data_IF_330506705055
#
_entry.id   IF_330506705055
#
_cell.length_a   1.000
_cell.length_b   1.000
_cell.length_c   1.000
_cell.angle_alpha   90.00
_cell.angle_beta   90.00
_cell.angle_gamma   90.00
#
_symmetry.space_group_name_H-M   'P 1'
#
loop_
_entity.id
_entity.type
_entity.pdbx_description
1 polymer ?
#
# COMPACT_ATOMS: atom_id res chain seq x y z
N UNK A 1 -0.78 31.99 -1.51
CA UNK A 1 0.57 31.71 -1.98
C UNK A 1 0.37 31.08 -3.36
N UNK A 2 1.33 31.54 -4.06
CA UNK A 2 1.48 31.27 -5.36
C UNK A 2 1.74 30.28 -6.05
N UNK A 3 1.25 29.29 -6.77
CA UNK A 3 1.66 28.14 -7.47
C UNK A 3 3.10 27.87 -6.47
N UNK A 4 3.70 28.27 -7.48
CA UNK A 4 5.30 27.95 -7.81
C UNK A 4 5.42 28.18 -6.23
N UNK A 5 5.21 28.77 -5.36
CA UNK A 5 6.24 28.83 -4.23
C UNK A 5 4.76 27.77 -2.87
N UNK A 6 4.29 27.01 -3.11
CA UNK A 6 3.61 25.76 -3.18
C UNK A 6 4.52 24.91 -3.44
N UNK A 7 4.62 24.19 -4.46
CA UNK A 7 5.59 23.65 -5.69
C UNK A 7 7.12 23.75 -4.60
N UNK A 8 7.61 25.09 -4.31
CA UNK A 8 8.99 24.94 -3.64
C UNK A 8 8.70 24.53 -1.84
N UNK A 9 7.86 24.76 -1.78
CA UNK A 9 7.72 24.42 -0.14
C UNK A 9 7.56 22.55 -0.09
N UNK A 10 6.63 22.20 -1.11
CA UNK A 10 6.57 21.08 -0.84
C UNK A 10 8.18 20.09 -1.36
N UNK A 11 8.89 20.75 -2.19
CA UNK A 11 10.38 20.11 -2.63
C UNK A 11 10.77 19.97 -1.28
N UNK A 12 10.99 21.18 -0.70
CA UNK A 12 12.04 21.21 0.67
C UNK A 12 11.25 20.98 1.84
N UNK A 13 10.15 20.30 2.19
CA UNK A 13 9.67 19.41 2.87
C UNK A 13 9.81 17.84 2.55
N UNK A 14 9.48 17.44 1.37
CA UNK A 14 9.79 16.06 0.80
C UNK A 14 11.51 15.65 1.13
N UNK A 15 12.16 16.84 0.68
CA UNK A 15 13.69 16.47 1.08
C UNK A 15 14.29 16.26 2.20
N UNK A 16 13.31 17.01 3.22
CA UNK A 16 13.86 16.93 4.86
C UNK A 16 13.32 15.52 5.40
N UNK A 17 11.88 15.34 4.96
CA UNK A 17 11.60 13.92 5.12
C UNK A 17 12.42 12.97 4.44
N UNK A 18 12.89 13.22 3.68
CA UNK A 18 14.19 11.80 3.47
C UNK A 18 15.14 11.78 3.48
N UNK A 19 15.66 13.05 3.91
CA UNK A 19 16.98 13.14 4.79
C UNK A 19 16.64 12.41 6.20
N UNK A 20 15.67 13.00 6.64
CA UNK A 20 15.61 12.75 8.23
C UNK A 20 15.28 10.72 8.42
N UNK A 21 14.59 10.48 6.96
CA UNK A 21 14.49 9.25 7.20
C UNK A 21 15.54 8.04 7.04
N UNK A 22 16.18 8.45 5.73
CA UNK A 22 17.71 8.13 5.64
C UNK A 22 19.01 7.75 7.01
N UNK A 23 18.89 8.99 8.02
CA UNK A 23 19.78 9.27 8.81
C UNK A 23 19.13 8.34 9.98
N UNK A 24 17.93 7.53 9.68
CA UNK A 24 17.28 7.22 10.69
C UNK A 24 17.31 5.58 10.80
N UNK A 25 17.45 5.25 11.99
CA UNK A 25 17.38 3.77 11.98
C UNK A 25 15.96 3.15 11.88
N UNK A 26 16.20 1.99 11.16
CA UNK A 26 14.60 1.33 10.97
C UNK A 26 13.62 1.24 12.09
N UNK A 27 13.91 1.04 12.92
CA UNK A 27 13.37 0.59 14.01
C UNK A 27 12.47 1.90 14.90
N UNK A 28 13.44 2.49 14.47
CA UNK A 28 13.22 4.31 15.45
C UNK A 28 11.91 4.50 15.04
N UNK A 29 11.37 4.66 16.58
CA UNK A 29 9.83 4.93 17.23
C UNK A 29 9.51 6.45 16.89
N UNK A 30 8.42 6.93 15.45
CA UNK A 30 7.78 8.17 15.54
C UNK A 30 6.87 8.39 15.92
N UNK A 31 6.39 9.84 16.62
CA UNK A 31 5.11 9.98 16.73
C UNK A 31 4.30 9.99 15.85
N UNK A 32 3.27 9.05 15.44
CA UNK A 32 2.42 9.34 14.30
C UNK A 32 1.00 9.45 14.96
N UNK A 33 0.48 10.91 15.20
CA UNK A 33 -1.07 11.13 15.26
C UNK A 33 -1.03 10.79 17.01
N UNK A 34 -2.38 9.85 16.91
CA UNK A 34 -2.12 9.24 18.82
C UNK A 34 -1.03 8.08 18.86
N UNK A 35 -0.72 7.30 18.10
CA UNK A 35 -0.20 6.27 17.92
C UNK A 35 1.77 6.62 18.03
N UNK A 36 2.38 4.83 17.75
CA UNK A 36 3.67 5.35 17.50
C UNK A 36 4.07 4.37 16.27
N UNK A 37 4.89 4.78 15.50
CA UNK A 37 5.00 3.92 13.89
C UNK A 37 6.48 3.95 13.99
N UNK A 38 7.38 2.85 13.62
CA UNK A 38 8.58 2.66 13.09
C UNK A 38 9.09 3.46 11.60
N UNK A 39 10.31 4.13 11.71
CA UNK A 39 10.74 4.64 10.52
C UNK A 39 10.46 3.93 9.17
N UNK A 40 10.26 2.96 9.23
CA UNK A 40 10.34 1.97 7.98
C UNK A 40 9.15 2.57 7.88
N UNK A 41 8.08 1.47 8.32
CA UNK A 41 6.60 1.68 8.46
C UNK A 41 5.95 2.90 8.18
N UNK A 42 6.42 3.81 8.72
CA UNK A 42 6.08 5.26 8.39
C UNK A 42 6.96 5.38 6.65
N UNK A 43 7.89 5.59 6.38
CA UNK A 43 8.36 5.40 4.65
C UNK A 43 7.17 4.85 3.89
N UNK A 44 6.96 3.37 3.92
CA UNK A 44 5.82 2.57 3.56
C UNK A 44 4.96 2.97 3.53
N UNK A 45 4.10 3.72 4.14
CA UNK A 45 3.09 4.07 4.19
C UNK A 45 3.02 5.41 3.62
N UNK A 46 3.99 5.77 3.57
CA UNK A 46 4.45 7.81 3.21
C UNK A 46 4.49 7.54 1.55
N UNK A 47 4.84 6.21 0.95
CA UNK A 47 4.89 5.96 -0.17
C UNK A 47 3.58 5.05 -0.66
N UNK A 48 3.24 4.70 -0.12
CA UNK A 48 1.72 3.93 -0.25
C UNK A 48 0.51 5.21 -0.69
N UNK A 49 0.74 6.24 0.35
CA UNK A 49 -0.29 7.62 0.33
C UNK A 49 0.12 8.12 -1.39
N UNK A 50 1.35 8.21 -1.45
CA UNK A 50 2.30 9.06 -2.70
C UNK A 50 1.56 8.18 -3.86
N UNK A 51 1.46 6.72 -3.90
CA UNK A 51 1.05 6.02 -4.68
C UNK A 51 -0.42 6.12 -5.36
N UNK A 52 -1.15 6.12 -4.12
CA UNK A 52 -2.53 6.07 -4.19
C UNK A 52 -3.47 7.35 -5.11
N UNK A 53 -2.70 8.29 -4.23
CA UNK A 53 -2.48 9.70 -4.88
C UNK A 53 -2.72 10.22 -6.09
N UNK A 54 -1.53 9.63 -6.51
CA UNK A 54 -1.10 9.48 -7.78
C UNK A 54 -2.23 8.61 -8.60
N UNK A 55 -2.67 7.82 -8.36
CA UNK A 55 -3.36 7.03 -9.33
C UNK A 55 -5.22 8.02 -9.34
N UNK A 56 -5.27 8.71 -8.30
CA UNK A 56 -6.42 9.81 -8.34
C UNK A 56 -6.39 10.64 -9.49
N UNK A 57 -5.24 11.26 -9.74
CA UNK A 57 -4.63 11.90 -10.67
C UNK A 57 -4.81 11.51 -12.00
N UNK A 58 -4.19 10.23 -12.10
CA UNK A 58 -4.13 9.80 -13.39
C UNK A 58 -5.49 9.17 -13.91
N UNK A 59 -6.15 9.05 -12.86
CA UNK A 59 -7.71 8.46 -13.36
C UNK A 59 -8.53 9.86 -13.37
N UNK A 60 -8.10 11.30 -13.04
CA UNK A 60 -8.94 12.57 -13.50
C UNK A 60 -8.42 12.67 -14.50
N UNK A 61 -7.53 12.84 -15.34
CA UNK A 61 -6.87 13.03 -16.20
C UNK A 61 -6.74 12.08 -17.28
N UNK A 62 -7.63 10.96 -16.89
CA UNK A 62 -7.92 9.87 -17.82
C UNK A 62 -6.73 8.95 -19.00
N UNK A 63 -5.42 9.28 -17.91
CA UNK A 63 -4.08 8.27 -18.19
C UNK A 63 -3.75 7.51 -17.52
N UNK A 64 -3.32 6.60 -18.20
CA UNK A 64 -2.83 5.33 -17.65
C UNK A 64 -1.49 5.68 -16.59
N UNK A 65 -1.41 4.76 -15.75
CA UNK A 65 -0.83 5.15 -15.11
C UNK A 65 -0.15 3.79 -14.70
N UNK A 66 1.26 3.96 -14.83
CA UNK A 66 2.56 3.02 -15.28
C UNK A 66 3.41 2.51 -13.45
N UNK A 67 3.09 1.04 -13.00
CA UNK A 67 3.66 0.94 -11.85
C UNK A 67 5.26 0.91 -12.62
N UNK A 68 5.99 1.15 -11.46
CA UNK A 68 7.62 0.54 -11.11
C UNK A 68 7.49 -0.70 -10.36
N UNK A 69 8.74 -1.25 -10.40
CA UNK A 69 9.65 -2.27 -9.13
C UNK A 69 8.79 -1.35 -7.45
N UNK A 70 8.90 -0.29 -7.67
CA UNK A 70 8.52 0.45 -6.20
C UNK A 70 7.09 0.47 -5.89
N UNK A 71 6.12 -0.37 -6.30
CA UNK A 71 4.82 -0.80 -6.14
C UNK A 71 4.95 -2.19 -5.06
N UNK A 72 5.83 -2.65 -4.73
CA UNK A 72 6.54 -3.72 -3.51
C UNK A 72 6.17 -3.20 -2.39
N UNK A 73 6.58 -1.68 -2.51
CA UNK A 73 6.36 -1.56 -0.89
C UNK A 73 4.95 -0.74 -0.45
N UNK A 74 4.06 -0.57 -2.06
CA UNK A 74 3.00 -0.53 -1.45
C UNK A 74 2.10 -1.66 -1.08
N UNK A 75 2.47 -2.52 -1.93
CA UNK A 75 2.43 -4.16 -1.49
C UNK A 75 2.39 -4.39 -0.44
N UNK A 76 3.68 -4.27 0.22
CA UNK A 76 4.08 -4.41 1.79
C UNK A 76 3.02 -3.76 3.01
N UNK A 77 3.00 -2.48 2.42
CA UNK A 77 1.64 -1.37 2.71
C UNK A 77 0.49 -2.05 3.20
N UNK A 78 -0.05 -2.66 2.07
CA UNK A 78 -1.20 -3.75 2.57
C UNK A 78 -1.34 -4.56 3.65
N UNK A 79 -0.05 -5.50 3.14
CA UNK A 79 -0.04 -6.98 3.90
C UNK A 79 0.48 -6.08 5.56
N UNK A 80 1.48 -5.49 6.10
CA UNK A 80 1.21 -4.67 6.82
C UNK A 80 -0.11 -4.15 7.68
N UNK A 81 -0.84 -3.53 7.10
CA UNK A 81 -2.03 -3.10 7.50
C UNK A 81 -3.54 -4.40 7.57
N UNK A 82 -3.22 -5.33 7.10
CA UNK A 82 -4.14 -6.60 6.78
C UNK A 82 -4.91 -6.69 8.23
N UNK A 83 -4.47 -6.49 9.75
CA UNK A 83 -4.69 -6.36 10.49
C UNK A 83 -5.43 -6.12 11.02
N UNK A 84 -5.30 -4.39 10.95
CA UNK A 84 -6.15 -3.32 11.29
C UNK A 84 -7.39 -2.90 10.03
N UNK A 85 -6.89 -3.47 8.51
CA UNK A 85 -8.12 -3.68 7.87
C UNK A 85 -9.38 -4.26 8.27
N UNK A 86 -8.75 -5.65 8.80
CA UNK A 86 -9.94 -6.57 9.23
C UNK A 86 -10.94 -5.86 10.21
N UNK A 87 -9.94 -5.60 11.51
CA UNK A 87 -10.59 -4.48 12.62
C UNK A 87 -11.59 -3.39 12.16
N UNK A 88 -11.50 -2.51 10.74
CA UNK A 88 -12.35 -1.79 10.43
C UNK A 88 -13.52 -2.72 9.77
N UNK A 89 -13.23 -3.57 9.14
CA UNK A 89 -14.12 -4.75 8.49
C UNK A 89 -15.33 -5.58 9.68
N UNK A 90 -14.80 -5.49 10.60
CA UNK A 90 -15.65 -6.42 11.89
C UNK A 90 -14.91 -8.22 12.07
N UNK A 91 -14.19 -8.42 11.37
CA UNK A 91 -13.56 -9.47 11.12
C UNK A 91 -12.30 -10.08 11.45
N UNK A 92 -12.25 -10.98 12.38
CA UNK A 92 -11.48 -11.59 13.21
C UNK A 92 -10.12 -11.56 12.13
N UNK A 93 -9.07 -11.72 12.57
CA UNK A 93 -7.65 -11.35 11.26
C UNK A 93 -7.45 -12.41 11.64
N UNK A 94 -6.83 -13.50 10.86
CA UNK A 94 -6.41 -14.70 10.07
C UNK A 94 -4.77 -14.28 9.32
N UNK A 95 -3.77 -15.25 9.60
CA UNK A 95 -2.95 -15.34 8.41
C UNK A 95 -3.02 -15.22 7.12
N UNK A 96 -2.30 -14.30 6.63
CA UNK A 96 -2.30 -13.97 5.16
C UNK A 96 -1.24 -14.39 4.74
N UNK A 97 -0.96 -15.10 3.77
CA UNK A 97 0.06 -15.18 2.51
C UNK A 97 -0.39 -14.53 1.48
N UNK A 98 0.67 -13.71 0.75
CA UNK A 98 0.32 -12.99 -0.44
C UNK A 98 1.59 -13.17 -1.51
N UNK A 99 1.70 -13.73 -2.54
CA UNK A 99 2.10 -13.88 -3.60
C UNK A 99 1.58 -13.14 -4.67
N UNK A 100 2.89 -12.03 -5.04
CA UNK A 100 2.74 -10.94 -6.19
C UNK A 100 3.60 -11.71 -7.30
N UNK A 101 2.94 -10.94 -8.53
CA UNK A 101 3.82 -10.69 -9.69
C UNK A 101 3.97 -9.09 -10.05
N UNK A 102 4.88 -8.50 -9.95
CA UNK A 102 5.13 -6.86 -10.01
C UNK A 102 5.84 -6.84 -11.67
N UNK A 103 6.10 -5.30 -11.70
CA UNK A 103 6.50 -5.22 -13.07
C UNK A 103 8.04 -5.46 -12.85
N UNK A 104 8.58 -5.71 -14.15
CA UNK A 104 9.60 -6.61 -14.88
C UNK A 104 9.51 -8.06 -14.30
N UNK A 105 8.53 -8.58 -14.29
CA UNK A 105 8.52 -9.81 -14.05
C UNK A 105 8.70 -10.26 -11.98
N UNK A 106 8.82 -9.66 -11.79
CA UNK A 106 9.51 -9.12 -10.06
C UNK A 106 8.56 -10.14 -9.06
N UNK A 107 8.62 -11.09 -8.70
CA UNK A 107 8.14 -11.90 -7.96
C UNK A 107 8.39 -11.62 -6.23
N UNK A 108 6.97 -11.24 -5.35
CA UNK A 108 7.07 -10.70 -3.97
C UNK A 108 6.38 -11.48 -3.28
N UNK A 109 6.72 -12.17 -2.06
CA UNK A 109 5.96 -12.62 -1.03
C UNK A 109 5.85 -12.13 0.18
N UNK A 110 4.48 -12.32 0.82
CA UNK A 110 4.35 -11.70 2.01
C UNK A 110 3.33 -12.59 2.65
N UNK A 111 4.13 -12.74 4.69
CA UNK A 111 3.51 -14.46 5.20
C UNK A 111 4.29 -15.24 5.33
N UNK A 112 3.45 -16.22 6.17
CA UNK A 112 3.92 -17.55 6.07
C UNK A 112 3.54 -18.23 4.95
N UNK A 113 4.72 -18.99 4.47
CA UNK A 113 4.53 -19.88 3.44
C UNK A 113 3.38 -21.20 4.42
N UNK A 114 3.02 -21.59 5.19
CA UNK A 114 2.33 -22.31 5.99
C UNK A 114 0.71 -21.67 6.26
N UNK A 115 0.38 -20.40 6.07
CA UNK A 115 -0.86 -19.65 5.60
C UNK A 115 -1.85 -20.45 5.16
N UNK A 116 -2.97 -21.02 5.90
CA UNK A 116 -3.92 -21.46 5.00
C UNK A 116 -4.92 -20.42 4.28
N UNK A 117 -4.16 -19.23 4.22
CA UNK A 117 -4.91 -18.27 3.16
C UNK A 117 -4.12 -17.59 2.43
N UNK A 118 -4.29 -18.00 1.08
CA UNK A 118 -3.29 -17.12 0.40
C UNK A 118 -3.59 -16.32 -0.48
N UNK A 119 -3.42 -15.32 -1.11
CA UNK A 119 -3.54 -14.04 -2.25
C UNK A 119 -2.59 -14.15 -3.12
N UNK A 120 -3.32 -14.39 -4.58
CA UNK A 120 -2.06 -15.27 -5.39
C UNK A 120 -2.49 -14.06 -6.90
N UNK A 121 -1.52 -12.99 -7.16
CA UNK A 121 -1.87 -12.47 -8.39
C UNK A 121 -1.00 -11.38 -8.75
N UNK A 122 -1.42 -10.44 -9.66
CA UNK A 122 -1.11 -9.19 -9.92
C UNK A 122 -0.58 -7.65 -8.57
N UNK A 123 0.33 -7.53 -8.97
CA UNK A 123 0.88 -6.48 -7.91
C UNK A 123 0.09 -5.00 -7.71
N UNK A 124 -0.07 -4.82 -9.03
CA UNK A 124 -0.72 -3.36 -9.06
C UNK A 124 -2.55 -3.63 -8.13
N UNK A 125 -3.08 -5.07 -9.15
CA UNK A 125 -4.60 -5.09 -8.58
C UNK A 125 -4.44 -5.43 -7.18
N UNK A 126 -3.44 -6.12 -6.41
CA UNK A 126 -3.55 -5.98 -4.56
C UNK A 126 -3.53 -4.63 -4.23
N UNK A 127 -1.85 -3.73 -5.01
CA UNK A 127 -2.01 -2.48 -4.21
C UNK A 127 -3.61 -1.54 -4.64
N UNK A 128 -4.05 -1.86 -5.69
CA UNK A 128 -5.51 -1.32 -5.88
C UNK A 128 -6.66 -1.68 -4.83
N UNK A 129 -6.60 -3.19 -4.37
CA UNK A 129 -7.58 -3.48 -3.45
C UNK A 129 -7.15 -2.95 -2.33
N UNK A 130 -5.82 -2.78 -1.61
CA UNK A 130 -5.73 -2.93 -0.09
C UNK A 130 -5.48 -0.70 -0.16
N UNK A 131 -5.77 -0.03 -0.92
CA UNK A 131 -5.23 1.45 -0.80
C UNK A 131 -6.90 1.49 -1.61
N UNK A 132 -8.03 0.68 -1.50
CA UNK A 132 -9.55 1.18 -2.08
C UNK A 132 -9.92 1.62 -3.09
N UNK A 133 -8.71 1.76 -4.54
CA UNK A 133 -8.87 2.69 -5.48
C UNK A 133 -8.78 1.38 -6.98
N UNK A 134 -9.66 0.62 -6.63
CA UNK A 134 -10.49 -0.35 -7.36
C UNK A 134 -11.42 0.68 -8.98
N UNK A 135 -10.97 0.59 -9.71
CA UNK A 135 -12.47 1.21 -10.53
C UNK A 135 -13.24 0.32 -10.99
N UNK A 136 -14.37 1.04 -11.39
CA UNK A 136 -15.36 0.49 -11.47
C UNK A 136 -15.61 -0.09 -12.91
N UNK A 137 -15.87 -1.65 -12.49
CA UNK A 137 -15.96 -2.55 -13.68
C UNK A 137 -14.41 -3.35 -14.05
N UNK A 138 -13.47 -2.79 -13.36
CA UNK A 138 -12.27 -3.53 -13.24
C UNK A 138 -12.06 -4.78 -12.83
N UNK A 139 -11.85 -5.95 -14.01
CA UNK A 139 -11.76 -7.15 -13.37
C UNK A 139 -10.33 -7.76 -12.80
N UNK A 140 -10.07 -7.89 -11.49
CA UNK A 140 -9.47 -7.91 -10.81
C UNK A 140 -8.45 -9.59 -10.98
N UNK A 141 -7.28 -9.44 -10.90
CA UNK A 141 -6.44 -10.82 -11.83
C UNK A 141 -5.98 -11.30 -10.24
N UNK A 142 -6.38 -11.52 -9.45
CA UNK A 142 -5.76 -12.20 -8.39
C UNK A 142 -6.81 -13.48 -7.77
N UNK A 143 -5.88 -14.34 -7.73
CA UNK A 143 -6.86 -15.59 -6.73
C UNK A 143 -6.87 -15.58 -5.17
N UNK A 144 -7.65 -16.52 -4.79
CA UNK A 144 -7.54 -15.89 -3.21
C UNK A 144 -7.98 -17.72 -2.89
N UNK A 145 -7.15 -18.17 -1.41
CA UNK A 145 -7.36 -19.35 -1.33
C UNK A 145 -7.61 -19.24 0.35
N UNK A 146 -8.43 -20.04 1.09
CA UNK A 146 -9.07 -19.87 2.06
C UNK A 146 -10.47 -19.20 2.30
N UNK A 147 -11.34 -19.08 3.43
CA UNK A 147 -12.04 -18.18 3.40
C UNK A 147 -12.06 -16.77 3.41
N UNK A 148 -10.97 -16.61 4.99
CA UNK A 148 -10.18 -15.11 5.22
C UNK A 148 -9.83 -14.68 3.97
N UNK A 149 -8.74 -15.02 2.81
CA UNK A 149 -8.73 -13.88 2.17
C UNK A 149 -10.19 -13.85 0.96
N UNK A 150 -10.87 -14.82 0.83
CA UNK A 150 -12.42 -14.34 -0.21
C UNK A 150 -12.72 -13.04 0.45
N UNK A 151 -12.62 -13.34 2.07
CA UNK A 151 -13.23 -12.21 2.75
C UNK A 151 -12.62 -10.58 2.80
N UNK A 152 -11.08 -10.42 2.43
CA UNK A 152 -10.25 -10.00 2.95
C UNK A 152 -10.40 -8.93 1.41
N UNK A 153 -10.39 -9.62 0.36
CA UNK A 153 -10.35 -8.82 -1.32
C UNK A 153 -11.47 -7.94 -1.34
N UNK A 154 -12.81 -7.94 -0.54
CA UNK A 154 -14.06 -7.92 -1.01
C UNK A 154 -14.00 -6.78 0.60
N UNK A 155 -12.94 -6.66 1.21
CA UNK A 155 -13.52 -5.71 2.25
C UNK A 155 -13.37 -3.90 1.88
N UNK A 156 -14.44 -3.32 2.90
CA UNK A 156 -14.18 -1.89 2.75
C UNK A 156 -12.80 -1.32 2.89
N UNK A 157 -11.77 -1.22 2.08
CA UNK A 157 -10.01 -1.13 2.53
C UNK A 157 -10.40 0.62 2.43
N UNK A 158 -9.99 1.50 3.76
CA UNK A 158 -9.73 2.91 3.82
C UNK A 158 -8.84 3.58 2.68
N UNK A 159 -9.51 4.88 2.45
CA UNK A 159 -9.12 5.23 1.22
C UNK A 159 -7.60 6.10 2.06
N UNK A 160 -6.37 5.78 1.48
CA UNK A 160 -5.44 6.37 2.74
C UNK A 160 -5.27 7.47 1.20
#
# INVERSE_FOLDING_TARGET
MRPQDVIEWWRMSRASVIEILAKSSPGKKLTWWKNEIDCRTFAVTKLAETWAHSLDVYDAMKKDYEDTVRVEHVALYGWLNAEQASKVNKTKYQDLRVELIGPEYKAWQFGDEQSENSIKGNASDWCRVVTGRVPKGHKLTLSTEGDFAKKFVKFNHVKI
#
